data_IF_745841306621
#
_entry.id   IF_745841306621
#
_cell.length_a   1.000
_cell.length_b   1.000
_cell.length_c   1.000
_cell.angle_alpha   90.00
_cell.angle_beta   90.00
_cell.angle_gamma   90.00
#
_symmetry.space_group_name_H-M   'P 1'
#
loop_
_entity.id
_entity.type
_entity.pdbx_description
1 polymer ?
#
# COMPACT_ATOMS: atom_id res chain seq x y z
N UNK A 1 18.10 -5.58 11.38
CA UNK A 1 16.82 -5.04 10.27
C UNK A 1 15.80 -6.35 9.93
N UNK A 2 14.90 -6.80 10.17
CA UNK A 2 14.09 -8.11 9.33
C UNK A 2 13.11 -7.62 8.02
N UNK A 3 13.74 -8.91 7.26
CA UNK A 3 13.09 -8.63 5.97
C UNK A 3 11.64 -8.55 5.65
N UNK A 4 11.31 -7.61 5.09
CA UNK A 4 9.82 -7.09 4.80
C UNK A 4 9.25 -8.53 4.84
N UNK A 5 9.78 -9.58 3.98
CA UNK A 5 9.29 -10.54 3.73
C UNK A 5 8.39 -11.34 4.42
N UNK A 6 8.78 -11.14 6.06
CA UNK A 6 8.18 -11.55 7.63
C UNK A 6 7.30 -10.68 8.24
N UNK A 7 7.68 -9.52 7.59
CA UNK A 7 6.89 -8.34 8.82
C UNK A 7 5.25 -8.11 8.37
N UNK A 8 4.53 -8.22 9.52
CA UNK A 8 3.04 -7.91 9.62
C UNK A 8 2.53 -6.78 9.03
N UNK A 9 3.47 -6.25 9.37
CA UNK A 9 3.29 -4.66 8.61
C UNK A 9 3.39 -4.41 6.95
N UNK A 10 3.90 -5.51 6.41
CA UNK A 10 3.30 -5.77 5.01
C UNK A 10 2.36 -6.66 4.30
N UNK A 11 2.11 -6.28 3.17
CA UNK A 11 0.95 -7.13 2.62
C UNK A 11 0.91 -8.57 2.56
N UNK A 12 0.02 -9.38 2.86
CA UNK A 12 0.37 -10.76 3.14
C UNK A 12 0.92 -11.35 1.76
N UNK A 13 -0.15 -10.69 0.54
CA UNK A 13 0.56 -11.57 -0.79
C UNK A 13 2.13 -10.84 -1.71
N UNK A 14 2.61 -9.53 -1.44
CA UNK A 14 3.49 -9.23 -1.15
C UNK A 14 4.91 -10.08 -0.50
N UNK A 15 4.37 -10.37 0.60
CA UNK A 15 5.21 -11.12 2.01
C UNK A 15 5.50 -12.63 1.04
N UNK A 16 4.74 -13.08 0.01
CA UNK A 16 5.18 -14.03 -0.52
C UNK A 16 5.91 -13.99 -1.88
N UNK A 17 5.08 -13.20 -2.41
CA UNK A 17 5.89 -12.70 -3.75
C UNK A 17 7.28 -12.27 -3.26
N UNK A 18 8.03 -11.59 -2.40
CA UNK A 18 9.14 -11.33 -1.98
C UNK A 18 9.93 -12.62 -1.97
N UNK A 19 9.55 -13.34 -0.81
CA UNK A 19 9.83 -14.79 -0.81
C UNK A 19 10.21 -15.65 -1.63
N UNK A 20 9.26 -15.58 -2.71
CA UNK A 20 9.65 -16.21 -4.31
C UNK A 20 10.77 -15.68 -5.00
N UNK A 21 11.39 -13.88 -4.65
CA UNK A 21 11.79 -13.35 -5.66
C UNK A 21 12.87 -13.78 -4.95
N UNK A 22 13.03 -14.12 -3.50
CA UNK A 22 14.55 -14.42 -3.05
C UNK A 22 15.09 -16.24 -3.02
N UNK A 23 13.74 -17.14 -3.35
CA UNK A 23 14.42 -18.34 -4.28
C UNK A 23 14.79 -18.23 -5.79
N UNK A 24 13.98 -17.65 -6.73
CA UNK A 24 14.87 -17.29 -7.68
C UNK A 24 16.02 -16.39 -7.81
N UNK A 25 16.76 -15.51 -6.88
CA UNK A 25 17.73 -14.83 -6.77
C UNK A 25 18.92 -15.95 -7.15
N UNK A 26 18.83 -16.86 -5.70
CA UNK A 26 19.16 -18.20 -5.94
C UNK A 26 19.86 -19.41 -6.58
N UNK A 27 18.77 -19.09 -8.04
CA UNK A 27 19.06 -20.05 -8.88
C UNK A 27 18.57 -19.71 -10.35
N UNK A 28 18.38 -18.47 -10.91
CA UNK A 28 17.55 -18.03 -11.72
C UNK A 28 18.74 -16.78 -12.17
N UNK A 29 18.41 -16.16 -13.44
CA UNK A 29 19.17 -15.01 -14.21
C UNK A 29 18.67 -13.69 -13.37
N UNK A 30 19.03 -12.42 -13.72
CA UNK A 30 18.75 -10.91 -13.17
C UNK A 30 17.30 -10.94 -14.28
N UNK A 31 17.57 -11.31 -14.86
CA UNK A 31 16.36 -11.13 -16.51
C UNK A 31 15.02 -12.32 -16.12
N UNK A 32 15.23 -13.45 -15.88
CA UNK A 32 14.08 -14.41 -14.82
C UNK A 32 13.53 -13.61 -13.74
N UNK A 33 13.93 -13.13 -12.76
CA UNK A 33 13.81 -12.17 -11.79
C UNK A 33 13.32 -11.00 -12.29
N UNK A 34 13.63 -10.08 -13.35
CA UNK A 34 12.61 -8.84 -13.67
C UNK A 34 11.39 -9.37 -14.49
N UNK A 35 11.49 -10.40 -15.20
CA UNK A 35 9.97 -11.12 -15.64
C UNK A 35 9.36 -11.81 -14.60
N UNK A 36 9.37 -12.06 -13.59
CA UNK A 36 8.58 -12.02 -12.21
C UNK A 36 8.01 -11.07 -11.53
N UNK A 37 9.18 -10.11 -11.47
CA UNK A 37 8.23 -8.75 -10.57
C UNK A 37 7.31 -8.12 -11.84
N UNK A 38 7.66 -8.40 -13.04
CA UNK A 38 6.17 -7.49 -13.91
C UNK A 38 5.13 -8.89 -14.11
N UNK A 39 5.58 -10.06 -13.55
CA UNK A 39 4.43 -10.91 -13.60
C UNK A 39 3.57 -10.58 -12.00
N UNK A 40 4.46 -9.97 -10.60
CA UNK A 40 4.16 -9.87 -10.09
C UNK A 40 2.98 -8.72 -10.05
N UNK A 41 3.81 -7.48 -10.52
CA UNK A 41 3.02 -6.42 -10.70
C UNK A 41 1.40 -6.48 -11.46
N UNK A 42 1.58 -6.97 -12.17
CA UNK A 42 0.03 -7.44 -13.06
C UNK A 42 -0.76 -8.04 -12.26
N UNK A 43 -0.55 -9.36 -11.49
CA UNK A 43 -1.27 -9.91 -10.34
C UNK A 43 -1.80 -8.89 -9.55
N UNK A 44 -0.79 -8.26 -8.65
CA UNK A 44 -1.20 -7.41 -7.76
C UNK A 44 -2.04 -6.46 -8.09
N UNK A 45 -2.10 -5.88 -9.31
CA UNK A 45 -3.46 -5.01 -10.07
C UNK A 45 -4.70 -5.85 -9.63
N UNK A 46 -4.56 -7.26 -9.96
CA UNK A 46 -6.33 -7.72 -9.94
C UNK A 46 -6.40 -8.02 -8.47
N UNK A 47 -5.57 -7.77 -7.09
CA UNK A 47 -6.34 -8.00 -6.11
C UNK A 47 -6.98 -7.01 -5.34
N UNK A 48 -7.60 -7.50 -4.62
CA UNK A 48 -8.74 -6.37 -3.79
C UNK A 48 -8.30 -5.17 -2.41
N UNK A 49 -8.50 -4.14 -2.28
CA UNK A 49 -8.13 -3.41 -1.79
C UNK A 49 -7.63 -3.84 -0.42
N UNK A 50 -8.36 -5.14 0.26
CA UNK A 50 -8.02 -5.46 1.46
C UNK A 50 -6.82 -6.26 1.59
N UNK A 51 -6.33 -7.09 -0.05
CA UNK A 51 -5.29 -7.96 0.29
C UNK A 51 -3.76 -6.70 -0.10
N UNK A 52 -4.44 -5.65 -0.38
CA UNK A 52 -2.88 -4.97 -0.97
C UNK A 52 -2.64 -3.45 0.10
N UNK A 53 -3.98 -3.53 0.99
CA UNK A 53 -3.49 -2.41 1.94
C UNK A 53 -2.58 -3.16 3.09
N UNK A 54 -1.34 -1.80 3.40
CA UNK A 54 -1.00 -1.92 4.81
C UNK A 54 -1.69 -2.09 5.89
N UNK A 55 -1.17 -3.12 6.64
CA UNK A 55 -1.93 -3.39 8.09
C UNK A 55 -1.01 -2.37 9.04
N UNK A 56 -1.56 -1.67 9.79
CA UNK A 56 -1.36 -0.81 10.94
C UNK A 56 -2.05 -1.01 11.98
N UNK A 57 -1.59 -0.73 13.50
CA UNK A 57 -2.17 -0.42 14.06
C UNK A 57 -2.23 0.70 14.77
N UNK A 58 -3.29 1.70 15.11
CA UNK A 58 -3.40 3.20 15.07
C UNK A 58 -3.61 3.41 16.80
N UNK A 59 -2.64 4.27 16.70
CA UNK A 59 -2.73 4.52 18.61
C UNK A 59 -2.36 6.19 18.34
N UNK A 60 -3.51 6.53 19.23
CA UNK A 60 -3.92 8.51 19.98
C UNK A 60 -4.24 8.53 18.89
N UNK A 61 -5.25 8.14 18.18
CA UNK A 61 -5.82 9.00 17.18
C UNK A 61 -6.67 10.16 17.57
N UNK A 62 -6.58 10.45 18.91
CA UNK A 62 -7.49 11.96 19.49
C UNK A 62 -6.87 12.48 19.56
N UNK A 63 -5.12 12.57 19.71
CA UNK A 63 -4.07 13.40 19.64
C UNK A 63 -4.07 14.56 18.19
N UNK A 64 -4.79 13.22 17.20
CA UNK A 64 -4.53 14.03 15.72
C UNK A 64 -6.04 14.72 15.41
N UNK A 65 -7.17 14.85 16.08
CA UNK A 65 -8.06 15.78 15.88
C UNK A 65 -7.90 16.94 16.31
N UNK A 66 -8.09 17.62 14.75
CA UNK A 66 -8.23 19.33 14.72
C UNK A 66 -9.78 19.64 15.01
N UNK A 67 -9.43 21.16 15.71
CA UNK A 67 -10.82 21.73 15.75
C UNK A 67 -11.66 22.18 14.34
N UNK A 68 -10.54 22.87 13.80
CA UNK A 68 -10.86 23.39 12.51
C UNK A 68 -10.95 22.45 10.96
N UNK A 69 -9.83 21.27 11.47
CA UNK A 69 -10.12 20.28 10.01
C UNK A 69 -9.99 18.78 10.45
N UNK A 70 -10.62 18.01 9.24
CA UNK A 70 -10.21 16.66 10.07
C UNK A 70 -9.20 16.00 10.81
N UNK A 71 -7.81 16.81 10.43
CA UNK A 71 -6.83 16.20 11.61
C UNK A 71 -5.69 16.83 11.51
N UNK A 72 -4.93 16.77 12.48
CA UNK A 72 -3.78 17.94 12.37
C UNK A 72 -2.47 17.50 11.24
N UNK A 73 -1.98 19.08 11.44
CA UNK A 73 -0.86 19.16 10.24
C UNK A 73 0.25 17.87 10.71
N UNK A 74 1.21 17.24 10.53
CA UNK A 74 1.76 16.03 10.62
C UNK A 74 1.38 14.41 11.37
N UNK A 75 0.10 14.31 11.15
CA UNK A 75 -0.76 13.20 11.40
C UNK A 75 -0.24 12.48 10.72
N UNK A 76 0.46 10.91 10.98
CA UNK A 76 1.23 9.97 10.49
C UNK A 76 -0.12 9.08 9.29
N UNK A 77 0.42 9.12 8.48
CA UNK A 77 -0.37 8.65 7.26
C UNK A 77 -2.20 7.69 7.63
N UNK A 78 -1.31 6.68 8.31
CA UNK A 78 -2.70 5.37 9.04
C UNK A 78 -3.18 5.81 9.75
N UNK A 79 -3.34 6.99 10.55
CA UNK A 79 -3.85 7.29 11.28
C UNK A 79 -5.05 8.42 10.50
N UNK A 80 -4.46 9.53 9.62
CA UNK A 80 -4.62 10.06 8.94
C UNK A 80 -6.33 9.38 8.12
N UNK A 81 -5.75 8.16 7.22
CA UNK A 81 -6.81 7.60 6.77
C UNK A 81 -8.13 7.33 7.48
N UNK A 82 -7.29 7.07 9.32
CA UNK A 82 -8.73 6.39 9.83
C UNK A 82 -9.48 7.87 10.56
N UNK A 83 -8.88 8.62 10.49
CA UNK A 83 -9.87 10.05 10.81
C UNK A 83 -10.68 10.82 9.57
N UNK A 84 -10.27 10.58 8.28
CA UNK A 84 -10.86 10.31 7.01
C UNK A 84 -12.03 9.39 7.00
N UNK A 85 -11.48 8.27 7.22
CA UNK A 85 -12.99 6.72 7.21
C UNK A 85 -13.96 7.09 7.93
N UNK A 86 -13.21 7.95 9.83
CA UNK A 86 -14.32 8.14 10.42
C UNK A 86 -15.25 9.30 10.21
N UNK A 87 -14.53 10.29 9.69
CA UNK A 87 -15.44 11.60 9.02
C UNK A 87 -16.31 11.33 8.07
N UNK A 88 -16.01 10.86 6.80
CA UNK A 88 -16.87 10.16 5.52
C UNK A 88 -17.98 8.98 6.07
N UNK A 89 -17.72 7.91 6.88
CA UNK A 89 -18.43 7.43 7.44
C UNK A 89 -19.83 8.22 8.35
N UNK A 90 -19.09 8.58 9.05
CA UNK A 90 -20.12 9.97 10.09
C UNK A 90 -21.07 10.66 9.40
N UNK A 91 -20.45 11.42 8.16
CA UNK A 91 -20.93 12.36 6.85
C UNK A 91 -22.05 11.69 5.98
N UNK A 92 -22.05 10.42 5.75
CA UNK A 92 -22.67 9.77 4.76
C UNK A 92 -23.50 9.07 5.45
N UNK A 93 -23.64 8.87 6.70
CA UNK A 93 -25.02 7.98 7.66
C UNK A 93 -24.20 6.22 7.93
N UNK A 94 -22.92 6.00 7.56
CA UNK A 94 -22.94 4.80 7.04
C UNK A 94 -22.49 4.05 8.60
N UNK A 95 -22.67 4.23 9.34
CA UNK A 95 -22.21 3.99 11.17
C UNK A 95 -23.45 2.84 11.53
N UNK A 96 -24.02 2.33 10.93
CA UNK A 96 -24.67 1.14 11.48
C UNK A 96 -23.85 -0.06 10.38
N UNK A 97 -23.31 0.20 9.28
CA UNK A 97 -22.62 -0.54 8.17
C UNK A 97 -20.70 -0.89 8.85
N UNK A 98 -20.35 -0.12 8.90
CA UNK A 98 -18.72 -0.10 9.04
C UNK A 98 -18.62 0.94 11.01
N UNK A 99 -18.01 -0.08 11.54
CA UNK A 99 -17.45 0.60 12.82
C UNK A 99 -16.65 1.71 12.83
N UNK A 100 -16.53 2.52 13.76
CA UNK A 100 -15.78 3.78 14.00
C UNK A 100 -14.48 3.01 14.43
N UNK A 101 -13.32 3.84 13.64
CA UNK A 101 -11.79 3.39 14.08
C UNK A 101 -11.90 4.10 15.29
N UNK A 102 -10.94 3.03 16.53
CA UNK A 102 -10.99 3.99 17.70
C UNK A 102 -9.65 3.24 17.70
N UNK A 103 -9.02 3.97 18.93
CA UNK A 103 -7.26 4.19 19.33
C UNK A 103 -7.11 2.37 20.06
N UNK A 104 -5.69 1.81 19.54
CA UNK A 104 -5.39 0.45 20.00
C UNK A 104 -5.90 -0.59 18.57
N UNK A 105 -7.00 0.13 17.81
CA UNK A 105 -7.47 -0.90 16.57
C UNK A 105 -6.13 -1.34 15.58
N UNK A 106 -6.48 -2.58 15.02
CA UNK A 106 -5.80 -3.24 14.10
C UNK A 106 -6.58 -3.00 12.75
N UNK A 107 -5.84 -1.63 11.27
CA UNK A 107 -6.26 -1.27 10.71
C UNK A 107 -5.63 -1.80 9.02
N UNK A 108 -6.44 -1.47 8.13
CA UNK A 108 -5.32 -1.87 6.84
C UNK A 108 -5.59 -0.20 6.16
N UNK A 109 -4.85 0.46 5.51
CA UNK A 109 -4.46 1.71 4.41
C UNK A 109 -3.84 1.77 3.19
N UNK A 110 -4.56 2.33 2.59
CA UNK A 110 -3.89 1.78 1.01
C UNK A 110 -3.93 3.91 0.53
N UNK A 111 -3.08 3.81 -0.18
CA UNK A 111 -3.23 4.99 -1.40
C UNK A 111 -4.06 5.46 -2.08
N UNK A 112 -4.05 6.44 -2.40
CA UNK A 112 -5.13 7.01 -3.12
C UNK A 112 -4.59 8.11 -4.40
N UNK A 113 -4.95 7.93 -5.91
CA UNK A 113 -4.66 9.18 -6.57
C UNK A 113 -5.82 10.14 -6.06
N UNK A 114 -5.23 11.21 -6.69
CA UNK A 114 -6.01 12.50 -6.64
C UNK A 114 -5.84 13.21 -8.16
N UNK A 115 -7.08 13.61 -8.86
CA UNK A 115 -8.26 14.28 -7.80
C UNK A 115 -9.13 12.90 -7.58
N UNK A 116 -9.80 12.91 -6.24
CA UNK A 116 -11.03 12.07 -5.83
C UNK A 116 -12.41 12.68 -5.04
N UNK A 117 -12.93 11.79 -4.77
CA UNK A 117 -14.14 12.12 -3.99
C UNK A 117 -13.81 13.47 -2.28
N UNK A 118 -12.83 12.97 -2.25
CA UNK A 118 -12.30 13.24 -0.51
C UNK A 118 -10.79 13.87 -0.84
N UNK A 119 -10.53 14.36 -1.69
CA UNK A 119 -9.39 15.29 -2.30
C UNK A 119 -8.34 15.07 -1.16
N UNK A 120 -8.62 13.87 -0.87
CA UNK A 120 -6.87 12.59 0.10
C UNK A 120 -6.55 12.46 -0.39
N UNK A 121 -4.99 11.53 -0.03
CA UNK A 121 -4.29 10.48 -1.23
C UNK A 121 -3.85 9.30 0.29
N UNK A 122 -5.31 8.95 0.80
CA UNK A 122 -4.95 7.75 1.68
C UNK A 122 -6.45 7.42 2.25
N UNK A 123 -6.69 6.59 2.40
CA UNK A 123 -7.85 6.11 3.28
C UNK A 123 -7.42 4.77 4.27
N UNK A 124 -8.31 4.83 5.01
CA UNK A 124 -8.04 3.36 6.23
C UNK A 124 -9.28 2.47 6.46
N UNK A 125 -9.33 1.82 6.44
CA UNK A 125 -10.36 0.94 7.27
C UNK A 125 -10.45 -0.48 8.10
N UNK A 126 -11.03 -1.13 8.55
CA UNK A 126 -10.96 -1.97 9.64
C UNK A 126 -10.56 -3.17 8.67
N UNK A 127 -11.63 -3.85 8.09
CA UNK A 127 -11.60 -5.50 7.49
C UNK A 127 -12.68 -4.82 5.76
N UNK A 128 -13.25 -4.29 5.90
CA UNK A 128 -13.81 -4.15 4.38
C UNK A 128 -13.89 -2.83 3.72
N UNK A 129 -13.20 -2.23 2.47
CA UNK A 129 -12.87 -1.40 1.81
C UNK A 129 -14.20 -0.28 1.87
N UNK A 130 -14.50 0.67 2.23
CA UNK A 130 -15.77 1.52 1.96
C UNK A 130 -16.52 1.59 1.24
N UNK A 131 -16.91 0.85 0.18
CA UNK A 131 -17.12 1.20 -1.26
C UNK A 131 -17.87 2.34 -1.88
N UNK A 132 -19.28 2.65 -0.58
CA UNK A 132 -20.06 3.60 -0.85
C UNK A 132 -19.32 5.08 -0.99
N UNK A 133 -17.69 5.27 -0.54
CA UNK A 133 -17.03 6.54 -0.33
C UNK A 133 -16.55 6.60 -2.06
N UNK A 134 -16.94 5.58 -3.05
CA UNK A 134 -16.77 5.38 -4.30
C UNK A 134 -15.11 5.98 -4.38
N UNK A 135 -14.21 5.07 -3.86
CA UNK A 135 -13.07 5.44 -3.74
C UNK A 135 -12.14 4.91 -4.51
N UNK A 136 -12.75 3.05 -4.99
CA UNK A 136 -12.44 1.79 -5.28
C UNK A 136 -11.59 2.04 -6.77
N UNK A 137 -11.51 2.80 -7.71
CA UNK A 137 -11.08 3.21 -9.03
C UNK A 137 -10.18 4.28 -8.81
N UNK A 138 -9.99 5.40 -7.41
CA UNK A 138 -8.81 6.02 -7.20
C UNK A 138 -7.88 5.33 -6.45
N UNK A 139 -8.10 3.99 -6.15
CA UNK A 139 -6.76 3.35 -5.26
C UNK A 139 -5.82 3.30 -6.20
N UNK A 140 -4.20 3.68 -5.37
CA UNK A 140 -3.09 4.50 -6.85
C UNK A 140 -2.24 2.45 -6.42
N UNK A 141 -2.60 1.86 -7.02
CA UNK A 141 -2.23 0.18 -7.24
C UNK A 141 -0.26 0.63 -7.36
N UNK A 142 -0.07 1.50 -8.30
CA UNK A 142 1.31 1.45 -8.34
C UNK A 142 2.13 1.83 -7.37
N UNK A 143 1.23 2.78 -6.95
CA UNK A 143 2.32 3.00 -5.61
C UNK A 143 2.03 2.31 -4.49
N UNK A 144 1.19 1.70 -4.54
CA UNK A 144 1.18 0.79 -3.32
C UNK A 144 1.76 -0.41 -3.73
N UNK A 145 1.87 -1.20 -4.63
CA UNK A 145 2.84 -1.93 -5.61
C UNK A 145 4.41 -1.38 -5.05
N UNK A 146 4.83 -0.39 -5.82
CA UNK A 146 6.19 0.14 -5.08
C UNK A 146 6.88 0.57 -3.50
N UNK A 147 5.92 1.26 -2.46
CA UNK A 147 6.03 0.86 -1.31
C UNK A 147 5.56 -0.14 -0.55
N UNK A 148 5.41 -1.23 -1.30
CA UNK A 148 5.20 -2.47 -0.38
C UNK A 148 5.80 -3.76 -0.87
N UNK A 149 6.29 -3.87 -2.18
CA UNK A 149 7.32 -4.83 -2.70
C UNK A 149 8.21 -4.56 -3.19
N UNK A 150 8.08 -2.96 -4.37
CA UNK A 150 9.80 -2.86 -4.98
C UNK A 150 10.59 -2.16 -4.05
N UNK A 151 10.23 -0.97 -3.06
CA UNK A 151 11.23 -0.12 -2.51
C UNK A 151 11.76 -1.28 -1.57
N UNK A 152 11.21 -2.49 -0.47
CA UNK A 152 12.08 -3.47 -0.15
C UNK A 152 13.01 -4.26 -0.56
N UNK A 153 12.06 -4.25 -2.34
CA UNK A 153 13.20 -5.58 -2.86
C UNK A 153 14.79 -5.11 -3.88
N UNK A 154 14.30 -3.81 -4.09
CA UNK A 154 15.50 -2.57 -4.67
C UNK A 154 16.61 -2.85 -3.87
N UNK A 155 16.57 -2.73 -2.51
CA UNK A 155 17.42 -2.75 -1.47
C UNK A 155 18.71 -4.13 -1.39
N UNK A 156 17.70 -5.43 -1.75
CA UNK A 156 18.41 -6.67 -1.76
C UNK A 156 19.04 -6.71 -3.19
N UNK A 157 18.32 -6.97 -3.99
CA UNK A 157 18.96 -6.22 -5.57
C UNK A 157 20.02 -5.64 -5.59
N UNK A 158 19.92 -4.55 -5.02
CA UNK A 158 21.21 -3.13 -5.53
C UNK A 158 22.59 -4.09 -4.42
N UNK A 159 22.24 -4.57 -3.60
CA UNK A 159 23.09 -5.68 -2.80
C UNK A 159 24.20 -6.72 -4.06
N UNK A 160 23.36 -7.04 -4.98
CA UNK A 160 24.00 -8.36 -5.53
C UNK A 160 24.26 -7.63 -7.20
N UNK A 161 23.65 -6.29 -7.19
CA UNK A 161 24.03 -5.60 -8.52
C UNK A 161 23.62 -5.84 -9.77
N UNK A 162 21.95 -6.10 -8.80
CA UNK A 162 20.69 -6.93 -9.85
C UNK A 162 20.04 -5.35 -9.83
N UNK A 163 19.15 -5.50 -10.78
CA UNK A 163 17.59 -4.28 -11.06
C UNK A 163 16.81 -5.13 -10.44
N UNK A 164 15.71 -3.99 -10.27
CA UNK A 164 14.26 -4.72 -10.26
C UNK A 164 13.80 -4.23 -11.87
N UNK A 165 14.22 -3.25 -12.78
CA UNK A 165 13.20 -3.28 -14.09
C UNK A 165 14.34 -2.91 -14.92
N UNK A 166 13.86 -3.36 -16.19
CA UNK A 166 14.73 -3.52 -17.35
C UNK A 166 15.34 -2.16 -17.43
N UNK A 167 16.61 -2.05 -17.80
CA UNK A 167 17.20 -0.59 -18.09
C UNK A 167 17.24 -0.87 -19.78
N UNK A 168 15.91 0.25 -19.99
CA UNK A 168 16.04 0.93 -21.30
C UNK A 168 17.22 1.42 -21.68
N UNK A 169 18.63 0.72 -22.55
CA UNK A 169 19.33 1.16 -22.79
C UNK A 169 19.16 2.17 -24.09
N UNK A 170 19.58 3.52 -24.04
CA UNK A 170 19.63 4.25 -25.26
C UNK A 170 19.80 3.87 -26.58
N UNK A 171 21.07 3.10 -26.40
CA UNK A 171 21.49 2.33 -27.76
C UNK A 171 20.95 1.86 -28.58
N UNK A 172 19.52 1.01 -27.90
CA UNK A 172 18.81 0.40 -28.52
C UNK A 172 18.27 1.20 -29.75
N UNK A 173 18.05 2.65 -29.67
CA UNK A 173 17.48 3.40 -30.35
C UNK A 173 17.67 4.25 -31.98
N UNK A 174 19.08 3.41 -31.99
CA UNK A 174 20.07 3.76 -32.62
C UNK A 174 20.63 2.86 -33.52
N UNK A 175 19.98 1.58 -33.58
CA UNK A 175 19.88 0.30 -34.51
C UNK A 175 18.96 0.61 -35.63
#
# INVERSE_FOLDING_TARGET
MGIEAVKSSTPAPCRTMIKDVLKLIMTKTEDDVIDFIENCRTKFRSLPPEEISFPRTVSNVKKYKSVNAIYEKGTPIHARGALLFNHYVKKNQLTQKYSLINNGEKIKFCYLKRPNPIQENVISFIQQFPEELNLDKYIDYDLQFEKSFLEPLKIILDSIGWSAERTVNLESFFV
#
